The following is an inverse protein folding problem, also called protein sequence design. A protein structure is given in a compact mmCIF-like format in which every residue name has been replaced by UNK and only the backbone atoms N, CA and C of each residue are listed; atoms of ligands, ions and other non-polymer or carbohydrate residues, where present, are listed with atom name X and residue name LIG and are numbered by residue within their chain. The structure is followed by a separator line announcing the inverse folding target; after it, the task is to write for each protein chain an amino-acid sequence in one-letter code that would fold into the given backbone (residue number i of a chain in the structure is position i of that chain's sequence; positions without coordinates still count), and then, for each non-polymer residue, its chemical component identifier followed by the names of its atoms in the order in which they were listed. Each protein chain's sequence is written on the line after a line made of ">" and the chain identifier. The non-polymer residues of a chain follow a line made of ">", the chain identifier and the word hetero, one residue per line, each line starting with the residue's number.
data_IF_686485888134
#
_entry.id   IF_686485888134
#
_cell.length_a   1.000
_cell.length_b   1.000
_cell.length_c   1.000
_cell.angle_alpha   90.00
_cell.angle_beta   90.00
_cell.angle_gamma   90.00
#
_symmetry.space_group_name_H-M   'P 1'
#
loop_
_entity.id
_entity.type
_entity.pdbx_description
1 polymer ?
#
# COMPACT_ATOMS: atom_id res chain seq x y z
N UNK A 1 20.42 -27.04 23.31
CA UNK A 1 20.42 -25.31 22.84
C UNK A 1 19.71 -24.92 23.60
N UNK A 2 19.69 -23.78 24.18
CA UNK A 2 18.80 -23.01 25.13
C UNK A 2 17.26 -22.72 24.17
N UNK A 3 16.15 -23.43 25.07
CA UNK A 3 14.84 -23.21 24.81
C UNK A 3 14.94 -21.35 24.45
N UNK A 4 14.48 -21.35 23.19
CA UNK A 4 14.04 -19.82 23.00
C UNK A 4 12.93 -19.71 23.62
N UNK A 5 12.55 -18.69 24.05
CA UNK A 5 11.33 -18.00 24.72
C UNK A 5 10.17 -18.16 23.32
N UNK A 6 9.28 -18.57 23.24
CA UNK A 6 8.12 -18.84 21.90
C UNK A 6 7.37 -17.71 22.32
N UNK A 7 7.50 -16.61 22.95
CA UNK A 7 6.86 -15.18 23.53
C UNK A 7 7.94 -14.17 22.79
N UNK A 8 8.93 -14.64 22.67
CA UNK A 8 10.13 -13.09 22.13
C UNK A 8 9.73 -13.12 20.46
N UNK A 9 9.15 -12.74 19.98
CA UNK A 9 8.91 -11.77 18.58
C UNK A 9 9.85 -10.43 18.63
N UNK A 10 11.05 -10.82 17.40
CA UNK A 10 11.11 -9.37 17.36
C UNK A 10 11.94 -8.73 15.81
N UNK A 11 11.39 -7.68 15.58
CA UNK A 11 12.15 -7.10 14.14
C UNK A 11 13.21 -6.29 14.45
N UNK A 12 14.40 -6.34 13.62
CA UNK A 12 15.60 -5.27 13.38
C UNK A 12 14.83 -4.52 12.15
N UNK A 13 14.81 -3.27 12.58
CA UNK A 13 14.95 -2.70 11.34
C UNK A 13 16.34 -1.53 11.49
N UNK A 14 16.99 -2.10 10.57
CA UNK A 14 18.17 -1.07 10.45
C UNK A 14 17.99 -0.09 9.25
N UNK A 15 17.90 0.85 9.57
CA UNK A 15 17.54 2.23 8.61
C UNK A 15 19.07 2.64 7.97
N UNK A 16 18.89 3.23 6.90
CA UNK A 16 20.64 3.49 5.87
C UNK A 16 20.04 4.89 5.47
N UNK A 17 20.82 6.17 5.67
CA UNK A 17 20.60 7.49 5.39
C UNK A 17 21.40 7.00 3.91
N UNK A 18 21.03 8.59 3.49
CA UNK A 18 21.66 8.78 1.71
C UNK A 18 23.19 9.65 2.00
N UNK A 19 24.08 8.64 1.09
CA UNK A 19 25.23 9.06 1.68
C UNK A 19 26.03 7.88 2.61
N UNK A 20 25.85 7.68 3.15
CA UNK A 20 26.32 6.55 3.65
C UNK A 20 26.94 5.48 3.45
N UNK A 21 28.19 4.67 4.23
CA UNK A 21 29.09 4.38 3.09
C UNK A 21 30.02 3.26 3.44
N UNK A 22 30.02 2.37 2.75
CA UNK A 22 30.27 0.98 3.26
C UNK A 22 31.57 0.65 2.80
N UNK A 23 32.72 0.00 3.09
CA UNK A 23 33.57 -0.21 2.56
C UNK A 23 34.05 -1.53 3.31
N UNK A 24 34.30 -2.55 2.02
CA UNK A 24 34.64 -4.01 2.44
C UNK A 24 35.69 -4.37 1.88
N UNK A 25 36.60 -4.64 2.37
CA UNK A 25 38.19 -4.81 1.87
C UNK A 25 38.15 -3.68 0.57
N UNK A 26 39.43 -3.82 -0.13
CA UNK A 26 39.91 -2.96 -1.06
C UNK A 26 38.76 -2.95 -2.20
N UNK A 27 38.34 -4.02 -2.78
CA UNK A 27 36.80 -3.77 -3.78
C UNK A 27 35.70 -3.31 -3.55
N UNK A 28 35.22 -3.80 -2.54
CA UNK A 28 33.85 -2.92 -2.22
C UNK A 28 33.43 -1.52 -2.16
N UNK A 29 33.31 -0.82 -2.80
CA UNK A 29 33.06 0.54 -1.93
C UNK A 29 31.50 0.77 -2.73
N UNK A 30 30.67 1.09 -1.64
CA UNK A 30 28.94 1.50 -1.77
C UNK A 30 29.00 2.38 -0.67
N UNK A 31 28.36 3.71 -1.65
CA UNK A 31 27.18 4.94 -1.04
C UNK A 31 25.99 4.61 -1.34
N UNK A 32 25.08 4.88 -0.14
CA UNK A 32 24.00 4.72 0.11
C UNK A 32 23.21 6.02 -1.17
N UNK A 33 22.41 5.62 -2.15
CA UNK A 33 21.75 6.45 -2.92
C UNK A 33 20.93 7.56 -2.53
N UNK A 34 20.09 6.84 -1.26
CA UNK A 34 18.73 7.28 -0.67
C UNK A 34 18.71 6.89 0.52
N UNK A 35 18.06 7.42 1.62
CA UNK A 35 17.28 6.71 2.43
C UNK A 35 16.28 5.44 2.27
N UNK A 36 16.48 4.57 3.07
CA UNK A 36 16.16 3.04 2.84
C UNK A 36 16.30 2.74 4.47
N UNK A 37 15.69 1.23 4.44
CA UNK A 37 15.57 0.33 5.44
C UNK A 37 15.81 -1.06 5.09
N UNK A 38 16.57 -2.08 6.07
CA UNK A 38 16.64 -2.99 5.99
C UNK A 38 15.57 -3.70 6.74
N UNK A 39 15.08 -4.68 6.62
CA UNK A 39 14.09 -5.56 7.90
C UNK A 39 14.39 -7.14 8.13
N UNK A 40 14.92 -7.80 8.99
CA UNK A 40 14.96 -9.00 9.43
C UNK A 40 14.09 -9.37 10.46
N UNK A 41 13.52 -9.79 10.57
CA UNK A 41 12.00 -10.33 11.10
C UNK A 41 12.41 -11.62 11.89
N UNK A 42 12.27 -11.76 13.10
CA UNK A 42 12.17 -13.11 13.97
C UNK A 42 10.20 -13.36 14.43
N UNK A 43 9.14 -13.90 13.78
CA UNK A 43 8.00 -13.15 14.13
C UNK A 43 7.15 -14.87 13.67
N UNK A 44 7.58 -15.78 14.75
CA UNK A 44 6.70 -17.04 14.21
C UNK A 44 5.24 -17.19 14.09
N UNK A 45 4.58 -16.46 15.02
CA UNK A 45 2.81 -16.21 14.68
C UNK A 45 2.03 -15.58 13.66
N UNK A 46 3.49 -14.67 12.97
CA UNK A 46 2.73 -13.92 11.73
C UNK A 46 3.38 -14.78 10.88
N UNK A 47 4.54 -15.05 10.96
CA UNK A 47 4.80 -16.32 9.59
C UNK A 47 3.76 -17.72 9.41
N UNK A 48 2.99 -17.57 10.30
CA UNK A 48 2.21 -18.41 10.28
C UNK A 48 1.12 -18.08 9.70
N UNK A 49 0.71 -16.85 9.88
CA UNK A 49 -0.76 -15.95 9.67
C UNK A 49 -1.21 -16.54 10.97
N UNK A 50 -1.26 -16.88 12.19
CA UNK A 50 -2.09 -17.22 12.90
C UNK A 50 -2.86 -15.95 13.55
N UNK A 51 -4.44 -16.52 13.56
CA UNK A 51 -5.37 -15.62 14.03
C UNK A 51 -5.84 -15.83 15.19
N UNK A 52 -6.04 -15.32 16.60
CA UNK A 52 -6.68 -15.60 17.97
C UNK A 52 -7.76 -16.08 17.28
N UNK A 53 -8.17 -16.96 18.28
CA UNK A 53 -9.27 -18.15 17.72
C UNK A 53 -10.35 -17.13 18.44
N UNK A 54 -10.53 -16.37 19.68
CA UNK A 54 -11.18 -15.31 19.83
C UNK A 54 -11.46 -14.24 19.27
N UNK A 55 -10.69 -13.64 18.36
CA UNK A 55 -10.94 -12.92 16.94
C UNK A 55 -11.95 -13.87 16.01
N UNK A 56 -11.43 -15.05 15.82
CA UNK A 56 -12.27 -15.82 14.41
C UNK A 56 -13.55 -15.91 14.92
N UNK A 57 -14.19 -15.85 16.29
CA UNK A 57 -15.10 -16.20 16.96
C UNK A 57 -16.30 -15.12 17.18
N UNK A 58 -15.67 -14.02 17.20
CA UNK A 58 -15.69 -12.64 17.16
C UNK A 58 -16.06 -11.83 16.03
N UNK A 59 -15.86 -12.04 14.66
CA UNK A 59 -15.09 -11.19 14.16
C UNK A 59 -16.73 -10.78 13.18
N UNK A 60 -17.85 -11.29 13.44
CA UNK A 60 -19.41 -10.45 12.78
C UNK A 60 -19.73 -9.74 13.70
N UNK A 61 -19.85 -9.96 15.29
CA UNK A 61 -19.67 -8.77 15.71
C UNK A 61 -18.80 -7.18 15.81
N UNK A 62 -17.75 -8.16 15.69
CA UNK A 62 -16.24 -6.48 15.27
C UNK A 62 -16.80 -6.19 14.20
N UNK A 63 -17.33 -6.74 12.92
CA UNK A 63 -17.38 -6.14 11.85
C UNK A 63 -18.95 -5.25 11.70
N UNK A 64 -20.08 -5.24 12.32
CA UNK A 64 -21.01 -4.86 12.68
C UNK A 64 -20.45 -3.28 13.35
N UNK A 65 -19.88 -3.15 14.28
CA UNK A 65 -19.39 -2.58 14.79
C UNK A 65 -18.00 -1.11 14.44
N UNK A 66 -17.54 -1.82 13.20
CA UNK A 66 -16.49 -1.18 12.34
C UNK A 66 -17.04 -0.80 11.04
N UNK A 67 -16.18 0.12 10.67
CA UNK A 67 -16.41 1.13 9.38
C UNK A 67 -14.88 0.61 8.41
N UNK A 68 -14.17 0.02 8.75
CA UNK A 68 -12.83 -0.09 8.21
C UNK A 68 -12.29 -2.02 8.66
N UNK A 69 -12.13 -2.00 7.65
CA UNK A 69 -10.86 -3.75 8.07
C UNK A 69 -10.03 -3.50 7.36
N UNK A 70 -8.66 -3.42 8.00
CA UNK A 70 -7.18 -3.16 6.98
C UNK A 70 -6.79 -4.75 7.42
N UNK A 71 -6.43 -5.13 6.29
CA UNK A 71 -5.37 -6.71 5.96
C UNK A 71 -4.24 -6.33 5.62
N UNK A 72 -3.08 -7.60 6.23
CA UNK A 72 -1.83 -7.12 5.11
C UNK A 72 -0.89 -8.60 6.23
N UNK A 73 0.73 -8.19 6.08
CA UNK A 73 0.65 -9.40 6.89
C UNK A 73 1.26 -10.60 5.91
N UNK A 74 0.28 -11.18 4.93
CA UNK A 74 0.27 -12.15 4.05
C UNK A 74 1.80 -12.47 3.26
N UNK A 75 2.96 -11.17 3.52
CA UNK A 75 4.09 -11.42 3.16
C UNK A 75 5.00 -12.26 3.76
N UNK A 76 4.89 -12.05 5.19
CA UNK A 76 5.43 -12.91 6.37
C UNK A 76 5.38 -14.69 6.19
N UNK A 77 4.15 -14.96 5.79
CA UNK A 77 4.20 -16.65 5.73
C UNK A 77 5.25 -17.05 5.01
N UNK A 78 5.99 -17.88 5.87
CA UNK A 78 7.02 -18.79 5.65
C UNK A 78 6.51 -20.14 4.85
N UNK A 79 6.66 -19.62 3.52
CA UNK A 79 6.27 -20.64 2.58
C UNK A 79 7.23 -21.91 2.16
N UNK A 80 8.55 -22.06 3.00
CA UNK A 80 9.04 -22.73 3.04
C UNK A 80 8.76 -23.85 4.05
N UNK A 81 8.26 -23.29 5.24
CA UNK A 81 7.90 -24.36 6.29
C UNK A 81 6.42 -24.73 5.94
N UNK A 82 5.60 -24.08 5.57
CA UNK A 82 4.20 -24.41 5.37
C UNK A 82 3.86 -25.12 3.86
N UNK A 83 4.93 -25.19 3.04
CA UNK A 83 4.45 -25.73 1.83
C UNK A 83 3.25 -24.92 0.74
N UNK A 84 2.79 -25.24 -0.06
CA UNK A 84 1.99 -24.56 -1.05
C UNK A 84 0.79 -25.32 -0.06
N UNK A 85 0.12 -26.36 0.08
CA UNK A 85 -1.06 -26.63 0.69
C UNK A 85 -1.28 -25.72 2.32
N UNK A 86 0.25 -25.74 2.69
CA UNK A 86 -0.52 -24.55 4.14
C UNK A 86 -0.53 -23.34 3.83
N UNK A 87 0.23 -22.85 2.68
CA UNK A 87 0.08 -21.25 2.41
C UNK A 87 -1.63 -21.17 1.66
N UNK A 88 -1.95 -22.21 1.08
CA UNK A 88 -3.79 -22.32 0.65
C UNK A 88 -4.53 -22.89 1.29
N UNK A 89 -4.34 -23.34 2.92
CA UNK A 89 -4.94 -23.29 4.09
C UNK A 89 -5.36 -21.95 4.85
N UNK A 90 -4.29 -20.93 4.90
CA UNK A 90 -4.23 -19.60 5.50
C UNK A 90 -4.93 -18.75 4.80
N UNK A 91 -4.41 -18.49 3.60
CA UNK A 91 -5.22 -17.80 2.36
C UNK A 91 -6.59 -17.91 2.57
N UNK A 92 -7.36 -19.50 2.62
CA UNK A 92 -8.63 -19.64 2.57
C UNK A 92 -9.22 -19.41 3.99
N UNK A 93 -8.57 -19.92 4.35
CA UNK A 93 -9.05 -19.19 5.78
C UNK A 93 -9.69 -17.98 6.65
N UNK A 94 -8.28 -16.97 6.10
CA UNK A 94 -8.39 -15.77 6.13
C UNK A 94 -9.54 -14.57 5.14
N UNK A 95 -9.48 -15.45 4.17
CA UNK A 95 -10.44 -15.02 3.09
C UNK A 95 -12.27 -15.11 3.68
N UNK A 96 -12.17 -16.41 4.34
CA UNK A 96 -13.60 -17.02 4.67
C UNK A 96 -13.95 -16.21 5.94
N UNK A 97 -12.85 -15.35 7.05
CA UNK A 97 -13.47 -14.44 8.22
C UNK A 97 -14.01 -13.29 7.14
N UNK A 98 -13.04 -13.00 6.25
CA UNK A 98 -13.74 -11.61 5.47
C UNK A 98 -14.55 -11.87 4.57
N UNK A 99 -15.38 -13.08 4.20
CA UNK A 99 -16.48 -13.21 3.91
C UNK A 99 -17.69 -13.65 5.03
N UNK A 100 -17.45 -13.60 6.20
CA UNK A 100 -18.09 -13.86 7.82
C UNK A 100 -18.49 -12.12 7.90
N UNK A 101 -17.09 -10.91 8.15
CA UNK A 101 -17.25 -10.22 8.11
C UNK A 101 -18.00 -9.09 7.53
N UNK A 102 -18.06 -9.12 5.98
CA UNK A 102 -18.22 -8.64 4.94
C UNK A 102 -20.49 -8.90 5.33
N UNK A 103 -20.73 -10.17 5.55
CA UNK A 103 -21.59 -10.59 5.25
C UNK A 103 -22.43 -10.03 6.82
N UNK A 104 -21.60 -9.87 7.60
CA UNK A 104 -22.40 -8.96 9.37
C UNK A 104 -22.54 -7.19 8.78
N UNK A 105 -21.33 -7.13 8.16
CA UNK A 105 -21.12 -5.19 7.56
C UNK A 105 -21.76 -5.21 6.00
N UNK A 106 -22.66 -4.83 5.33
CA UNK A 106 -22.07 -5.41 4.03
C UNK A 106 -21.54 -4.13 3.66
N UNK A 107 -21.60 -2.52 4.49
CA UNK A 107 -21.26 -1.68 4.03
C UNK A 107 -19.37 -1.35 4.64
N UNK A 108 -18.71 -2.48 5.64
CA UNK A 108 -17.58 -2.35 5.77
C UNK A 108 -16.63 -2.46 4.54
N UNK A 109 -15.82 -1.61 5.01
CA UNK A 109 -15.03 -1.38 3.90
C UNK A 109 -13.52 -2.08 4.10
N UNK A 110 -13.34 -2.94 3.47
CA UNK A 110 -12.38 -3.66 3.66
C UNK A 110 -10.94 -3.78 2.32
N UNK A 111 -9.86 -3.31 3.08
CA UNK A 111 -8.41 -2.44 2.57
C UNK A 111 -7.24 -3.58 2.74
N UNK A 112 -6.80 -3.97 1.27
CA UNK A 112 -5.67 -4.80 1.25
C UNK A 112 -4.67 -3.74 1.36
N UNK A 113 -3.76 -3.68 2.28
CA UNK A 113 -1.97 -3.20 2.03
C UNK A 113 -1.06 -4.10 1.95
N UNK A 114 -0.44 -4.04 0.73
CA UNK A 114 0.39 -5.09 0.01
C UNK A 114 1.85 -4.84 0.85
N UNK A 115 2.93 -5.32 0.86
CA UNK A 115 4.07 -5.51 1.09
C UNK A 115 4.94 -6.27 0.26
N UNK A 116 5.83 -5.59 0.07
CA UNK A 116 6.61 -6.51 -0.99
C UNK A 116 6.96 -7.91 -0.44
N UNK A 117 6.88 -8.90 -1.60
CA UNK A 117 7.57 -10.69 -0.92
C UNK A 117 8.16 -10.67 -2.20
N UNK A 118 8.96 -11.38 -2.10
CA UNK A 118 10.07 -11.93 -3.41
C UNK A 118 9.32 -13.47 -3.28
N UNK A 119 8.40 -14.20 -3.00
CA UNK A 119 7.80 -15.48 -2.86
C UNK A 119 6.86 -15.28 -4.25
N UNK A 120 6.97 -15.93 -4.75
CA UNK A 120 6.24 -16.13 -6.14
C UNK A 120 4.79 -16.94 -5.82
N UNK A 121 5.27 -18.14 -5.45
CA UNK A 121 4.04 -19.09 -4.94
C UNK A 121 3.27 -18.30 -3.94
N UNK A 122 3.50 -17.36 -3.18
CA UNK A 122 2.79 -17.11 -2.18
C UNK A 122 1.76 -15.74 -2.98
N UNK A 123 2.32 -15.23 -3.89
CA UNK A 123 1.44 -14.02 -4.80
C UNK A 123 0.73 -14.57 -5.28
N UNK A 124 1.09 -15.58 -6.29
CA UNK A 124 -0.07 -16.63 -7.42
C UNK A 124 -0.88 -17.12 -6.64
N UNK A 125 -0.58 -17.52 -5.33
CA UNK A 125 -1.85 -18.32 -4.69
C UNK A 125 -2.77 -17.38 -4.44
N UNK A 126 -2.07 -16.12 -3.26
CA UNK A 126 -3.05 -15.03 -2.51
C UNK A 126 -4.20 -14.66 -3.69
N UNK A 127 -3.60 -13.91 -5.52
CA UNK A 127 -4.23 -14.15 -6.44
C UNK A 127 -5.08 -14.40 -6.69
N UNK A 128 -5.11 -16.04 -7.06
CA UNK A 128 -5.94 -17.24 -7.47
C UNK A 128 -7.03 -17.42 -6.65
N UNK A 129 -6.74 -17.25 -5.32
CA UNK A 129 -7.97 -17.01 -4.51
C UNK A 129 -8.81 -16.14 -4.07
N UNK A 130 -8.18 -15.03 -4.05
CA UNK A 130 -9.22 -13.86 -4.10
C UNK A 130 -9.61 -13.37 -5.39
N UNK A 131 -9.35 -13.57 -6.85
CA UNK A 131 -9.97 -13.50 -7.79
C UNK A 131 -11.28 -13.80 -7.92
N UNK A 132 -11.76 -15.08 -6.76
CA UNK A 132 -12.67 -15.88 -6.50
C UNK A 132 -14.42 -15.26 -6.03
N UNK A 133 -13.88 -14.25 -5.51
CA UNK A 133 -14.88 -12.92 -4.99
C UNK A 133 -14.68 -11.60 -4.65
N UNK A 134 -14.98 -11.03 -4.48
CA UNK A 134 -14.71 -9.48 -4.44
C UNK A 134 -14.48 -9.45 -2.49
N UNK A 135 -13.24 -9.91 -2.06
CA UNK A 135 -13.05 -10.03 -0.95
C UNK A 135 -12.70 -8.65 -0.19
N UNK A 136 -11.98 -7.55 -0.74
CA UNK A 136 -11.89 -6.68 -0.72
C UNK A 136 -12.00 -5.42 -1.87
N UNK A 137 -12.55 -4.39 -1.26
CA UNK A 137 -13.06 -2.79 -2.32
C UNK A 137 -11.66 -2.23 -2.15
N UNK A 138 -10.99 -2.16 -1.66
CA UNK A 138 -9.83 -1.20 -1.67
C UNK A 138 -8.21 -1.78 -1.65
N UNK A 139 -7.33 -1.66 -2.06
CA UNK A 139 -5.67 -2.09 -2.18
C UNK A 139 -4.99 -0.90 -2.04
N UNK A 140 -3.95 -0.89 -1.09
CA UNK A 140 -2.82 0.07 -1.16
C UNK A 140 -1.63 -0.91 -1.65
N UNK A 141 -0.80 0.05 -2.76
CA UNK A 141 0.88 -0.31 -2.70
C UNK A 141 1.72 0.83 -3.63
N UNK A 142 2.85 0.09 -3.18
CA UNK A 142 4.11 1.00 -4.37
C UNK A 142 3.91 0.51 -5.81
N UNK A 143 4.91 1.33 -5.94
CA UNK A 143 5.26 0.94 -7.64
C UNK A 143 6.01 -0.42 -8.03
N UNK A 144 7.03 -1.24 -6.60
CA UNK A 144 7.11 -2.28 -7.10
C UNK A 144 6.48 -3.47 -6.77
N UNK A 145 5.68 -3.26 -5.64
CA UNK A 145 4.28 -3.99 -5.60
C UNK A 145 3.35 -3.91 -6.63
N UNK A 146 3.01 -3.07 -7.45
CA UNK A 146 2.22 -2.97 -8.02
C UNK A 146 3.28 -3.72 -9.26
N UNK A 147 4.09 -4.34 -9.71
CA UNK A 147 4.68 -4.79 -10.64
C UNK A 147 4.95 -6.25 -10.35
N UNK A 148 4.57 -7.04 -8.95
CA UNK A 148 4.45 -8.17 -8.12
C UNK A 148 3.35 -8.83 -8.58
N UNK A 149 2.06 -7.28 -8.07
CA UNK A 149 0.54 -7.49 -8.56
C UNK A 149 0.70 -7.99 -10.14
N UNK A 150 1.22 -7.56 -11.11
CA UNK A 150 1.14 -7.75 -12.66
C UNK A 150 1.16 -8.63 -12.99
N UNK A 151 2.46 -9.17 -12.39
CA UNK A 151 3.04 -10.45 -12.37
C UNK A 151 1.86 -11.15 -12.24
N UNK A 152 1.58 -11.48 -11.02
CA UNK A 152 0.47 -12.16 -9.85
C UNK A 152 -0.53 -12.72 -10.90
N UNK A 153 -1.08 -11.75 -11.63
CA UNK A 153 -2.57 -11.44 -12.52
C UNK A 153 -2.12 -11.64 -13.72
N UNK A 154 -0.68 -12.75 -14.02
CA UNK A 154 -0.11 -13.13 -15.28
C UNK A 154 -0.23 -11.70 -16.75
N UNK A 155 -0.12 -10.65 -15.81
CA UNK A 155 0.09 -9.51 -16.99
C UNK A 155 1.83 -9.28 -16.91
N UNK A 156 2.58 -10.55 -17.35
CA UNK A 156 3.94 -9.88 -17.46
C UNK A 156 5.08 -9.16 -17.98
N UNK A 157 4.48 -8.99 -19.61
CA UNK A 157 4.82 -8.15 -20.12
C UNK A 157 4.61 -6.69 -19.92
N UNK A 158 3.60 -6.47 -19.59
CA UNK A 158 3.47 -5.25 -18.40
C UNK A 158 3.88 -4.74 -17.76
N UNK A 159 4.21 -5.64 -16.78
CA UNK A 159 5.11 -5.36 -15.19
C UNK A 159 6.85 -5.50 -16.13
N UNK A 160 7.22 -6.32 -16.88
CA UNK A 160 8.09 -5.92 -17.27
C UNK A 160 8.62 -4.78 -17.86
N UNK A 161 7.80 -4.32 -18.56
CA UNK A 161 7.93 -2.90 -19.23
C UNK A 161 7.60 -1.50 -18.34
N UNK A 162 7.26 -1.81 -17.36
CA UNK A 162 7.29 -1.22 -16.01
C UNK A 162 8.58 -1.24 -15.37
N UNK A 163 8.54 -2.55 -15.34
CA UNK A 163 9.97 -2.26 -14.70
C UNK A 163 11.09 -2.03 -15.08
N UNK A 164 11.54 -1.63 -16.44
CA UNK A 164 12.06 -0.95 -17.27
C UNK A 164 12.66 0.35 -16.53
N UNK A 165 11.32 1.11 -17.11
CA UNK A 165 11.09 2.36 -16.59
C UNK A 165 10.66 2.83 -15.09
N UNK A 166 9.96 2.16 -14.32
CA UNK A 166 9.70 2.38 -13.00
C UNK A 166 9.70 3.38 -12.60
N UNK A 167 10.22 4.34 -12.73
CA UNK A 167 10.35 5.53 -11.72
C UNK A 167 10.23 7.01 -12.56
N UNK A 168 10.31 6.99 -14.24
CA UNK A 168 10.09 7.66 -15.02
C UNK A 168 9.06 7.58 -16.04
N UNK A 169 8.71 6.34 -16.71
CA UNK A 169 7.53 6.05 -17.25
C UNK A 169 5.79 5.76 -16.70
N UNK A 170 5.27 7.14 -15.96
CA UNK A 170 4.31 7.36 -15.37
C UNK A 170 3.26 6.78 -16.05
N UNK A 171 2.61 6.77 -17.32
CA UNK A 171 2.10 6.44 -18.57
C UNK A 171 1.58 4.59 -18.07
N UNK A 172 2.78 3.73 -18.06
CA UNK A 172 2.80 1.99 -18.21
C UNK A 172 2.27 2.06 -16.63
N UNK A 173 2.69 3.25 -15.26
CA UNK A 173 2.39 2.98 -14.06
C UNK A 173 0.95 2.79 -14.09
N UNK A 174 0.20 3.64 -14.97
CA UNK A 174 -1.05 3.91 -14.67
C UNK A 174 -1.71 3.25 -15.75
N UNK A 175 -1.35 2.50 -16.59
CA UNK A 175 -1.72 1.56 -17.57
C UNK A 175 -1.90 0.28 -16.43
N UNK A 176 -0.64 -0.16 -15.81
CA UNK A 176 -0.60 -1.13 -15.16
C UNK A 176 -1.39 -0.98 -13.80
N UNK A 177 -2.00 0.12 -13.36
CA UNK A 177 -3.19 0.35 -12.29
C UNK A 177 -4.28 -0.16 -12.81
N UNK A 178 -4.74 0.43 -13.68
CA UNK A 178 -6.41 0.17 -14.20
C UNK A 178 -6.33 -1.14 -14.64
N UNK A 179 -5.53 -1.68 -14.63
CA UNK A 179 -5.43 -3.50 -15.39
C UNK A 179 -5.10 -4.32 -14.13
N UNK A 180 -4.89 -3.74 -12.55
CA UNK A 180 -5.00 -4.39 -11.73
C UNK A 180 -6.39 -4.08 -11.14
N UNK A 181 -6.88 -2.84 -11.45
CA UNK A 181 -8.39 -2.44 -10.86
C UNK A 181 -9.37 -3.41 -11.79
N UNK A 182 -9.16 -3.43 -12.97
CA UNK A 182 -10.02 -4.40 -13.75
C UNK A 182 -9.97 -5.96 -13.47
N UNK A 183 -9.13 -6.24 -13.23
CA UNK A 183 -8.56 -7.68 -13.35
C UNK A 183 -8.58 -8.35 -11.66
N UNK A 184 -8.87 -7.28 -10.00
CA UNK A 184 -9.41 -7.70 -8.64
C UNK A 184 -10.67 -7.05 -8.98
N UNK A 185 -11.49 -6.27 -9.86
CA UNK A 185 -12.66 -5.44 -9.39
C UNK A 185 -12.43 -4.60 -7.97
N UNK A 186 -11.31 -3.86 -8.14
CA UNK A 186 -11.17 -2.82 -6.65
C UNK A 186 -12.08 -1.56 -7.24
N UNK A 187 -12.77 -1.20 -6.26
CA UNK A 187 -13.01 -0.19 -6.11
C UNK A 187 -12.54 1.24 -6.22
N UNK A 188 -11.30 0.60 -5.27
CA UNK A 188 -10.27 2.01 -5.10
C UNK A 188 -8.61 1.35 -4.93
N UNK A 189 -7.91 1.72 -5.42
CA UNK A 189 -6.67 1.29 -5.76
C UNK A 189 -5.81 3.15 -5.15
N UNK A 190 -4.87 2.41 -4.05
CA UNK A 190 -4.14 3.67 -3.53
C UNK A 190 -2.85 3.21 -4.40
N UNK A 191 -1.76 4.35 -4.98
CA UNK A 191 -0.22 3.85 -5.21
C UNK A 191 0.08 5.21 -4.63
N UNK A 192 0.92 4.71 -3.61
CA UNK A 192 1.83 5.63 -2.62
C UNK A 192 3.38 5.60 -3.37
N UNK A 193 2.99 6.35 -4.61
CA UNK A 193 4.68 6.55 -5.38
C UNK A 193 5.82 7.35 -5.13
N UNK A 194 6.68 7.38 -5.09
CA UNK A 194 8.06 8.44 -4.81
C UNK A 194 7.63 9.32 -5.57
N UNK A 195 7.19 10.70 -5.04
CA UNK A 195 6.77 11.93 -5.50
C UNK A 195 5.32 12.09 -6.09
N UNK A 196 4.28 11.21 -6.08
CA UNK A 196 3.32 11.10 -6.51
C UNK A 196 2.54 10.16 -5.72
N UNK A 197 1.18 10.58 -5.17
CA UNK A 197 -0.09 9.70 -5.27
C UNK A 197 -0.98 9.33 -6.42
N UNK A 198 -1.09 8.05 -6.37
CA UNK A 198 -2.12 8.00 -7.48
C UNK A 198 -3.43 7.15 -6.90
N UNK A 199 -4.48 7.89 -7.12
CA UNK A 199 -5.80 7.13 -6.13
C UNK A 199 -6.76 6.81 -7.72
N UNK A 200 -6.79 5.36 -7.55
CA UNK A 200 -7.81 5.48 -8.82
C UNK A 200 -9.65 4.59 -8.08
N UNK A 201 -10.62 5.67 -8.32
CA UNK A 201 -12.13 4.82 -7.93
C UNK A 201 -12.45 4.64 -8.65
N UNK A 202 -13.43 4.07 -8.70
CA UNK A 202 -14.40 3.18 -9.58
C UNK A 202 -15.33 4.82 -9.82
N UNK A 203 -16.50 4.91 -11.01
CA UNK A 203 -17.02 5.88 -11.04
C UNK A 203 -18.26 6.47 -10.24
N UNK A 204 -18.56 5.60 -9.85
CA UNK A 204 -19.66 5.07 -8.69
C UNK A 204 -19.69 5.75 -7.14
N UNK A 205 -17.88 5.99 -6.85
CA UNK A 205 -17.57 5.94 -6.42
C UNK A 205 -18.01 6.57 -5.16
N UNK A 206 -18.89 6.49 -3.77
CA UNK A 206 -19.73 7.58 -2.67
C UNK A 206 -18.68 8.92 -2.70
N UNK A 207 -17.63 9.14 -2.59
CA UNK A 207 -17.38 10.74 -2.24
C UNK A 207 -16.25 11.37 -3.59
N UNK A 208 -17.33 12.14 -3.27
CA UNK A 208 -16.53 13.22 -4.42
C UNK A 208 -15.06 12.99 -4.35
N UNK A 209 -14.75 14.16 -5.64
CA UNK A 209 -13.02 13.70 -6.27
C UNK A 209 -12.46 14.71 -4.82
N UNK A 210 -13.13 16.01 -4.85
CA UNK A 210 -12.35 17.25 -3.65
C UNK A 210 -12.41 16.68 -2.64
N UNK A 211 -13.18 16.04 -1.96
CA UNK A 211 -12.99 15.36 -0.96
C UNK A 211 -11.82 14.22 -0.48
N UNK A 212 -11.84 13.12 -1.77
CA UNK A 212 -10.70 12.42 -1.75
C UNK A 212 -9.25 13.15 -2.22
N UNK A 213 -9.12 13.86 -2.96
CA UNK A 213 -7.81 14.85 -2.69
C UNK A 213 -7.63 15.51 -2.06
N UNK A 214 -8.52 15.94 -1.09
CA UNK A 214 -8.34 16.20 0.92
C UNK A 214 -7.78 15.13 1.48
N UNK A 215 -8.06 14.25 1.67
CA UNK A 215 -7.17 13.02 2.47
C UNK A 215 -6.42 12.26 1.80
N UNK A 216 -5.97 12.48 0.43
CA UNK A 216 -4.08 12.35 -0.15
C UNK A 216 -3.82 13.40 0.62
N UNK A 217 -3.76 14.86 0.35
CA UNK A 217 -3.42 15.43 1.08
C UNK A 217 -2.57 15.59 2.71
N UNK A 218 -4.07 15.51 3.45
CA UNK A 218 -4.15 14.85 4.64
C UNK A 218 -2.78 13.86 4.97
N UNK A 219 -2.93 12.65 4.29
CA UNK A 219 -1.61 11.34 4.59
C UNK A 219 -0.40 12.10 3.49
N UNK A 220 -0.23 12.54 3.23
CA UNK A 220 1.25 13.67 2.94
C UNK A 220 1.96 13.79 3.48
N UNK A 221 0.41 14.91 4.38
CA UNK A 221 1.17 15.59 5.41
C UNK A 221 1.78 14.89 6.83
N UNK A 222 0.58 13.80 7.20
CA UNK A 222 0.67 12.51 8.15
C UNK A 222 2.24 11.56 7.90
N UNK A 223 2.51 11.65 6.54
CA UNK A 223 3.55 10.75 6.54
C UNK A 223 4.48 11.54 6.33
N UNK A 224 4.81 12.66 6.32
CA UNK A 224 5.71 13.81 6.26
C UNK A 224 6.16 14.14 7.75
N UNK A 225 5.02 14.06 8.09
CA UNK A 225 5.71 14.44 9.93
C UNK A 225 6.07 13.01 10.23
N UNK A 226 5.38 12.02 10.02
CA UNK A 226 6.25 10.98 10.93
C UNK A 226 7.77 10.57 10.06
N UNK A 227 8.05 11.12 9.12
CA UNK A 227 9.31 11.44 8.33
C UNK A 227 10.36 11.99 9.19
N UNK A 228 9.88 13.14 9.61
CA UNK A 228 10.66 14.37 10.50
C UNK A 228 10.81 13.84 11.71
N UNK A 229 9.65 13.01 12.31
CA UNK A 229 9.20 12.61 14.14
C UNK A 229 10.16 12.04 14.48
N UNK A 230 9.89 10.53 13.65
CA UNK A 230 9.79 9.48 13.75
C UNK A 230 8.23 9.00 14.61
N UNK A 231 7.41 10.05 14.62
CA UNK A 231 6.05 9.88 15.55
C UNK A 231 4.73 9.68 14.32
N UNK A 232 3.81 9.03 14.60
CA UNK A 232 2.62 8.87 13.61
C UNK A 232 1.30 9.13 15.03
N UNK A 233 1.78 9.07 16.17
CA UNK A 233 0.71 9.10 17.40
C UNK A 233 0.74 10.52 18.03
N UNK A 234 -0.60 10.86 18.26
CA UNK A 234 -0.78 12.48 19.25
C UNK A 234 -1.69 12.86 18.62
N UNK A 235 -2.16 13.83 19.34
CA UNK A 235 -2.98 15.36 18.70
C UNK A 235 -1.61 15.89 18.52
N UNK A 236 -1.73 16.36 16.50
CA UNK A 236 -0.80 17.34 16.23
C UNK A 236 -1.31 18.56 15.79
N UNK A 237 -0.88 19.35 15.83
CA UNK A 237 -1.93 20.84 15.63
C UNK A 237 -1.25 21.26 14.11
N UNK A 238 -2.28 20.94 13.38
CA UNK A 238 -1.87 21.38 11.83
C UNK A 238 -0.65 22.17 10.93
N UNK A 239 -0.89 23.26 12.02
CA UNK A 239 0.19 24.46 11.87
C UNK A 239 2.00 23.54 12.16
N UNK A 240 1.60 23.13 13.30
CA UNK A 240 3.41 22.82 13.42
C UNK A 240 3.85 21.74 12.05
N UNK A 241 2.60 21.04 11.74
CA UNK A 241 3.37 19.96 9.92
C UNK A 241 3.22 20.94 9.11
N UNK A 242 2.73 22.14 8.75
CA UNK A 242 3.16 23.19 8.18
C UNK A 242 4.13 24.01 8.06
N UNK A 243 4.37 24.15 9.28
CA UNK A 243 5.96 24.94 9.80
C UNK A 243 6.89 24.68 9.55
N UNK A 244 7.06 22.71 9.89
CA UNK A 244 8.03 21.71 8.95
C UNK A 244 8.56 22.16 8.27
N UNK A 245 7.34 21.98 6.76
CA UNK A 245 7.46 21.66 5.79
C UNK A 245 7.53 22.58 4.56
N UNK A 246 8.63 23.08 3.97
CA UNK A 246 8.45 23.96 2.89
C UNK A 246 7.80 22.93 1.39
N UNK A 247 6.58 23.26 1.26
CA UNK A 247 5.50 22.32 0.59
C UNK A 247 6.34 22.74 -1.15
N UNK A 248 6.62 24.18 -1.11
CA UNK A 248 7.00 24.52 -2.94
C UNK A 248 8.29 23.93 -2.80
N UNK A 249 8.98 23.86 -1.76
CA UNK A 249 10.34 23.16 -2.66
C UNK A 249 10.22 22.04 -2.86
N UNK A 250 9.05 20.86 -1.71
CA UNK A 250 9.34 19.97 -1.65
C UNK A 250 8.20 19.38 -2.74
N UNK A 251 7.60 20.48 -4.12
CA UNK A 251 7.03 19.88 -4.68
C UNK A 251 7.56 18.84 -5.90
N UNK A 252 6.91 17.67 -5.96
CA UNK A 252 7.87 16.98 -6.70
C UNK A 252 8.30 16.87 -7.86
N UNK A 253 9.62 16.80 -9.26
CA UNK A 253 9.01 16.75 -10.08
C UNK A 253 8.08 15.68 -10.93
N UNK A 254 7.89 14.36 -10.26
CA UNK A 254 7.08 13.23 -10.17
C UNK A 254 5.84 13.61 -10.84
N UNK A 255 5.21 14.82 -9.92
CA UNK A 255 3.49 14.98 -9.52
C UNK A 255 3.80 16.27 -10.98
N UNK A 256 4.37 16.92 -11.35
CA UNK A 256 4.30 17.54 -12.54
C UNK A 256 4.10 17.03 -13.76
N UNK A 257 4.91 16.24 -13.88
CA UNK A 257 4.81 14.94 -15.17
C UNK A 257 3.08 14.02 -15.17
N UNK A 258 3.29 13.81 -13.97
CA UNK A 258 1.78 12.61 -13.62
C UNK A 258 0.09 13.87 -14.09
N UNK A 259 0.84 15.02 -13.46
CA UNK A 259 -1.10 16.24 -13.90
C UNK A 259 -0.63 16.32 -14.96
N UNK A 260 0.41 16.89 -16.13
CA UNK A 260 0.32 16.85 -17.27
C UNK A 260 -0.17 15.76 -18.28
N UNK A 261 -0.19 14.64 -17.62
CA UNK A 261 -0.54 13.36 -17.95
C UNK A 261 -1.61 13.08 -17.88
N UNK A 262 -2.69 13.48 -16.57
CA UNK A 262 -3.53 13.42 -16.55
C UNK A 262 -4.61 14.51 -17.62
N UNK A 263 -4.58 15.43 -17.55
CA UNK A 263 -4.77 16.43 -18.18
C UNK A 263 -5.14 16.36 -19.67
N UNK A 264 -3.65 15.65 -20.51
CA UNK A 264 -3.75 15.39 -21.34
C UNK A 264 -5.20 13.80 -21.92
N UNK A 265 -4.79 13.13 -20.88
CA UNK A 265 -5.82 11.54 -20.70
C UNK A 265 -7.50 12.37 -20.49
N UNK A 266 -7.49 13.48 -19.84
CA UNK A 266 -8.89 13.48 -19.66
C UNK A 266 -9.10 14.87 -20.91
N UNK A 267 -8.56 15.42 -21.28
CA UNK A 267 -8.77 16.25 -22.49
C UNK A 267 -8.94 15.71 -24.08
N UNK A 268 -8.10 14.92 -24.57
CA UNK A 268 -8.32 13.68 -24.95
C UNK A 268 -8.70 12.25 -24.95
N UNK A 269 -10.42 12.77 -24.68
CA UNK A 269 -11.49 11.13 -24.77
C UNK A 269 -11.13 10.28 -25.40
N UNK A 270 -10.03 9.08 -24.93
CA UNK A 270 -9.43 7.93 -25.58
C UNK A 270 -8.19 8.55 -25.90
N UNK A 271 -7.25 8.98 -25.22
CA UNK A 271 -5.71 8.52 -25.54
C UNK A 271 -5.63 6.82 -25.81
N UNK A 272 -5.04 6.63 -26.74
CA UNK A 272 -5.79 5.03 -27.69
C UNK A 272 -5.61 4.00 -26.81
N UNK A 273 -4.98 3.99 -25.68
CA UNK A 273 -4.97 2.95 -24.54
C UNK A 273 -5.16 2.88 -23.46
N UNK A 274 -5.81 4.06 -23.21
CA UNK A 274 -6.86 3.72 -22.07
C UNK A 274 -8.02 3.79 -21.44
N UNK A 275 -8.66 3.14 -21.50
CA UNK A 275 -9.75 2.55 -21.34
C UNK A 275 -10.04 3.39 -19.44
N UNK A 276 -10.45 4.63 -19.15
CA UNK A 276 -10.79 5.07 -18.25
C UNK A 276 -12.67 5.02 -17.77
N UNK A 277 -13.47 4.55 -18.49
CA UNK A 277 -15.11 4.32 -18.64
C UNK A 277 -15.27 3.99 -17.33
N UNK A 278 -14.51 3.29 -16.77
CA UNK A 278 -14.95 2.59 -14.94
C UNK A 278 -14.12 3.48 -13.96
N UNK A 279 -13.21 4.71 -14.12
CA UNK A 279 -12.43 4.60 -13.26
C UNK A 279 -11.99 6.27 -13.26
N UNK A 280 -12.46 6.93 -12.29
CA UNK A 280 -11.41 8.05 -12.05
C UNK A 280 -10.70 8.42 -11.05
N UNK A 281 -9.29 8.85 -12.15
CA UNK A 281 -7.60 8.86 -11.08
C UNK A 281 -8.02 10.40 -10.26
N UNK A 282 -7.16 10.40 -9.48
CA UNK A 282 -6.76 11.34 -8.88
C UNK A 282 -4.81 11.73 -8.39
N UNK A 283 -4.11 12.64 -9.17
CA UNK A 283 -2.99 12.87 -8.51
C UNK A 283 -3.24 13.63 -7.54
N UNK A 284 -1.88 13.66 -6.60
CA UNK A 284 -1.74 14.19 -5.27
C UNK A 284 -0.36 14.24 -5.75
N UNK A 285 0.61 15.15 -4.50
CA UNK A 285 1.79 15.89 -4.32
C UNK A 285 2.09 14.99 -3.29
N UNK A 286 3.58 14.60 -3.50
CA UNK A 286 3.50 13.88 -2.09
C UNK A 286 5.12 14.68 -1.11
N UNK A 287 4.90 14.88 -0.02
CA UNK A 287 5.87 15.65 0.37
C UNK A 287 7.07 14.77 0.84
N UNK A 288 8.23 15.28 -0.05
CA UNK A 288 9.65 14.59 0.41
C UNK A 288 10.46 14.89 1.08
N UNK A 289 10.61 14.55 2.16
CA UNK A 289 11.59 14.96 3.53
C UNK A 289 12.91 14.42 2.59
N UNK A 290 13.92 15.40 3.14
CA UNK A 290 15.30 15.07 2.60
C UNK A 290 15.90 14.32 3.68
N UNK A 291 15.79 14.62 5.01
CA UNK A 291 16.65 13.72 5.87
C UNK A 291 15.53 13.10 6.95
N UNK A 292 14.87 12.15 6.74
CA UNK A 292 13.54 11.50 7.08
C UNK A 292 14.80 10.87 8.83
N UNK A 293 13.91 11.05 9.80
CA UNK A 293 14.26 10.45 11.23
C UNK A 293 14.03 8.76 10.98
N UNK A 294 12.87 8.39 10.06
CA UNK A 294 12.68 7.12 10.05
C UNK A 294 11.87 7.17 8.31
N UNK A 295 12.08 5.69 7.86
CA UNK A 295 11.30 5.48 6.68
C UNK A 295 10.21 3.89 6.96
N UNK A 296 10.40 3.60 7.92
CA UNK A 296 9.71 2.47 8.39
C UNK A 296 8.01 2.68 8.36
N UNK A 297 7.27 1.91 7.64
CA UNK A 297 5.73 1.92 7.69
C UNK A 297 5.28 3.07 7.19
N UNK A 298 6.02 4.29 6.45
CA UNK A 298 5.57 5.18 5.72
C UNK A 298 4.39 4.63 4.95
N UNK A 299 4.65 3.94 4.26
CA UNK A 299 3.62 3.66 2.96
C UNK A 299 2.13 3.09 3.88
N UNK A 300 2.30 2.27 5.29
CA UNK A 300 1.15 2.04 6.07
C UNK A 300 0.23 3.42 6.53
N UNK A 301 1.38 4.32 6.80
CA UNK A 301 0.64 6.05 7.91
C UNK A 301 0.23 6.51 6.48
N UNK A 302 0.34 6.32 4.88
CA UNK A 302 -0.23 6.67 4.12
C UNK A 302 -1.33 5.92 3.66
N UNK A 303 -1.40 5.00 3.82
CA UNK A 303 -2.74 4.34 3.63
C UNK A 303 -3.64 4.70 4.65
N UNK A 304 -3.55 4.35 5.71
CA UNK A 304 -4.35 4.01 6.70
C UNK A 304 -5.23 5.63 7.02
N UNK A 305 -4.11 6.41 6.88
CA UNK A 305 -4.10 8.16 7.30
C UNK A 305 -5.56 8.59 5.99
N UNK A 306 -5.49 8.32 4.85
CA UNK A 306 -6.26 8.37 3.73
C UNK A 306 -7.53 7.66 3.88
N UNK A 307 -7.36 6.62 4.20
CA UNK A 307 -9.07 5.96 4.63
C UNK A 307 -9.54 6.71 5.99
N UNK A 308 -9.17 6.96 7.07
CA UNK A 308 -9.87 7.36 8.07
C UNK A 308 -10.23 8.74 7.79
N UNK A 309 -9.24 9.23 7.37
CA UNK A 309 -10.09 10.78 6.47
C UNK A 309 -10.80 10.42 5.69
N UNK A 310 -10.91 9.54 4.69
CA UNK A 310 -12.01 9.06 3.82
C UNK A 310 -13.42 8.95 4.59
N UNK A 311 -13.30 8.12 5.64
CA UNK A 311 -14.16 7.22 6.53
C UNK A 311 -15.13 8.86 7.10
N UNK A 312 -13.87 9.46 7.41
CA UNK A 312 -14.50 10.90 8.61
C UNK A 312 -15.64 11.76 7.07
N UNK A 313 -15.39 11.44 6.21
CA UNK A 313 -16.40 12.13 4.78
C UNK A 313 -17.34 11.31 4.55
N UNK A 314 -17.35 10.04 4.32
CA UNK A 314 -18.72 8.92 4.44
C UNK A 314 -19.69 9.18 5.92
N UNK A 315 -19.33 9.18 6.63
CA UNK A 315 -19.95 9.51 8.31
C UNK A 315 -20.67 10.69 7.77
N UNK A 316 -19.95 11.95 7.25
CA UNK A 316 -20.67 13.51 7.20
C UNK A 316 -21.62 13.15 5.87
N UNK A 317 -21.48 12.47 4.78
CA UNK A 317 -22.64 12.49 3.94
C UNK A 317 -23.18 11.26 3.40
N UNK A 318 -23.21 10.51 4.58
CA UNK A 318 -24.53 9.25 4.68
C UNK A 318 -24.79 9.15 6.28
#
# INVERSE_FOLDING_TARGET
>A
MKDFDESLYFHIISEVHKGDTLKLGEKLYWKCPRDNRFIATFDPPNAELEILEAFQRDIEVLAEKSDLLILSGFHMLNVKKLGKEGVNQKIIKTLELITRAKKANPNLLVHLELASTKNRLLLDRLYYYSSKDTYWNSLGCNERELVELLEAIKQKRLANEIKADMFTNYELIIKGALKVCEKLKLERLHLHLFGCYLLFVSKDYPIPEVLLFKTLCFASLIAAHKAITGKAKGVFKFKEIIDTIDIDATLPKAFKKVNNLLKKIETYVSYKDFDLNEYTILAVPTIIVQDPIQTVGLGDTISAAALIAELTYRQLLF
#
